data_IF_101604518782
#
_entry.id   IF_101604518782
#
_cell.length_a   1.000
_cell.length_b   1.000
_cell.length_c   1.000
_cell.angle_alpha   90.00
_cell.angle_beta   90.00
_cell.angle_gamma   90.00
#
_symmetry.space_group_name_H-M   'P 1'
#
loop_
_entity.id
_entity.type
_entity.pdbx_description
1 polymer ?
#
# COMPACT_ATOMS: atom_id res chain seq x y z
N UNK A 1 22.73 -23.78 21.77
CA UNK A 1 22.00 -22.63 22.43
C UNK A 1 21.90 -21.42 21.68
N UNK A 2 21.19 -20.82 20.80
CA UNK A 2 21.21 -19.98 19.45
C UNK A 2 21.05 -18.79 20.53
N UNK A 3 21.97 -17.53 20.39
CA UNK A 3 21.63 -16.50 21.31
C UNK A 3 20.43 -15.91 20.42
N UNK A 4 19.57 -15.28 20.79
CA UNK A 4 18.47 -14.26 20.09
C UNK A 4 18.61 -13.15 20.20
N UNK A 5 19.89 -12.81 19.91
CA UNK A 5 20.82 -11.41 19.63
C UNK A 5 20.49 -10.81 18.04
N UNK A 6 20.59 -11.11 17.17
CA UNK A 6 20.59 -10.93 15.97
C UNK A 6 19.28 -10.44 15.02
N UNK A 7 18.34 -10.46 15.65
CA UNK A 7 17.00 -10.32 15.11
C UNK A 7 17.38 -8.71 14.77
N UNK A 8 17.69 -7.78 15.00
CA UNK A 8 17.71 -6.38 15.00
C UNK A 8 18.38 -5.99 14.17
N UNK A 9 17.73 -5.86 12.85
CA UNK A 9 18.00 -5.54 12.06
C UNK A 9 16.14 -4.82 10.91
N UNK A 10 15.24 -4.94 11.55
CA UNK A 10 14.34 -4.48 10.69
C UNK A 10 14.00 -3.37 11.67
N UNK A 11 14.64 -2.10 11.44
CA UNK A 11 14.82 -1.16 12.13
C UNK A 11 13.83 0.66 11.37
N UNK A 12 13.35 0.44 9.88
CA UNK A 12 12.76 1.26 9.09
C UNK A 12 11.79 0.53 8.47
N UNK A 13 10.28 0.62 8.15
CA UNK A 13 9.29 0.13 7.65
C UNK A 13 8.54 1.65 6.75
N UNK A 14 8.23 1.10 5.25
CA UNK A 14 7.40 2.17 4.92
C UNK A 14 5.95 1.45 4.17
N UNK A 15 5.07 1.97 4.72
CA UNK A 15 3.99 1.39 4.74
C UNK A 15 3.08 2.16 4.31
N UNK A 16 2.34 1.46 2.88
CA UNK A 16 1.54 2.39 2.16
C UNK A 16 0.41 1.14 2.54
N UNK A 17 -0.63 2.44 2.59
CA UNK A 17 -2.19 2.25 2.65
C UNK A 17 -3.42 2.77 1.93
N UNK A 18 -3.77 1.93 1.60
CA UNK A 18 -4.84 2.33 0.23
C UNK A 18 -5.58 3.46 0.78
N UNK A 19 -5.66 4.51 -0.39
CA UNK A 19 -6.63 5.33 -0.75
C UNK A 19 -8.02 5.11 -0.60
N UNK A 20 -8.66 4.19 -0.82
CA UNK A 20 -9.81 3.29 -0.25
C UNK A 20 -10.11 2.93 0.58
N UNK A 21 -11.21 3.24 1.49
CA UNK A 21 -12.57 2.71 2.43
C UNK A 21 -11.17 3.16 3.54
N UNK A 22 -12.11 3.49 4.92
CA UNK A 22 -11.37 4.16 6.26
C UNK A 22 -11.39 2.29 6.69
N UNK A 23 -11.70 1.30 6.59
CA UNK A 23 -11.25 0.02 7.37
C UNK A 23 -10.05 -0.17 7.51
N UNK A 24 -8.95 -0.30 5.80
CA UNK A 24 -7.84 -0.46 5.66
C UNK A 24 -6.89 0.50 6.93
N UNK A 25 -7.68 1.69 6.72
CA UNK A 25 -6.51 2.71 7.45
C UNK A 25 -6.89 2.59 8.65
N UNK A 26 -8.07 1.85 9.73
CA UNK A 26 -8.03 1.79 11.12
C UNK A 26 -7.79 0.33 10.75
N UNK A 27 -7.68 -0.46 10.59
CA UNK A 27 -6.69 -2.04 10.47
C UNK A 27 -5.25 -1.64 10.41
N UNK A 28 -4.53 -0.85 9.63
CA UNK A 28 -3.13 -0.40 9.56
C UNK A 28 -3.00 0.02 10.22
N UNK A 29 -3.69 1.38 10.85
CA UNK A 29 -2.99 2.39 12.42
C UNK A 29 -2.87 0.56 13.43
N UNK A 30 -3.69 -0.41 13.87
CA UNK A 30 -3.59 -1.17 14.62
C UNK A 30 -2.60 -2.06 14.65
N UNK A 31 -2.06 -2.08 13.22
CA UNK A 31 -0.97 -3.12 13.20
C UNK A 31 0.59 -2.26 13.00
N UNK A 32 0.35 -0.78 12.97
CA UNK A 32 1.32 0.46 12.81
C UNK A 32 1.91 0.29 14.36
N UNK A 33 0.81 0.64 15.14
CA UNK A 33 0.97 0.60 16.69
C UNK A 33 2.05 0.03 16.90
N UNK A 34 1.77 -1.36 16.64
CA UNK A 34 2.16 -2.66 17.51
C UNK A 34 3.58 -2.97 16.85
N UNK A 35 3.87 -2.47 15.55
CA UNK A 35 5.40 -2.26 15.17
C UNK A 35 6.41 -1.12 15.66
N UNK A 36 5.57 0.19 15.95
CA UNK A 36 5.75 1.20 16.96
C UNK A 36 6.57 0.34 18.26
N UNK A 37 5.65 -0.17 19.12
CA UNK A 37 5.85 -0.95 19.98
C UNK A 37 6.99 -1.36 20.30
N UNK A 38 7.58 -2.45 18.99
CA UNK A 38 8.47 -3.09 19.03
C UNK A 38 9.46 -2.19 18.64
N UNK A 39 9.98 -1.15 18.77
CA UNK A 39 10.81 -0.53 18.19
C UNK A 39 10.80 -0.14 17.05
N UNK A 40 9.93 -0.44 15.64
CA UNK A 40 10.22 -0.24 14.81
C UNK A 40 9.91 1.25 13.78
N UNK A 41 10.80 1.66 13.33
CA UNK A 41 10.62 3.02 12.48
C UNK A 41 9.25 2.88 11.35
N UNK A 42 8.40 3.29 11.55
CA UNK A 42 7.83 3.26 10.09
C UNK A 42 7.48 4.54 9.79
N UNK A 43 6.96 4.51 8.47
CA UNK A 43 6.84 6.19 7.61
C UNK A 43 5.35 5.34 6.94
N UNK A 44 4.30 6.44 7.44
CA UNK A 44 3.14 5.95 6.43
C UNK A 44 3.11 6.88 4.82
N UNK A 45 2.10 6.04 4.18
CA UNK A 45 2.16 6.34 2.68
C UNK A 45 0.88 6.58 2.22
N UNK A 46 -0.14 7.60 1.99
CA UNK A 46 -1.68 7.47 1.89
C UNK A 46 -1.78 8.92 1.68
N UNK A 47 -2.91 9.74 1.17
CA UNK A 47 -2.98 10.49 0.62
C UNK A 47 -3.74 11.49 1.88
N UNK A 48 -4.58 11.35 3.03
CA UNK A 48 -5.21 11.11 4.05
C UNK A 48 -4.32 11.20 5.14
N UNK A 49 -3.07 12.01 5.16
CA UNK A 49 -2.31 11.92 6.21
C UNK A 49 -2.97 12.91 7.30
N UNK A 50 -3.73 13.76 7.46
CA UNK A 50 -4.05 14.36 8.00
C UNK A 50 -4.97 13.46 9.29
N UNK A 51 -5.92 12.82 8.67
CA UNK A 51 -6.23 11.54 9.82
C UNK A 51 -5.33 10.66 10.55
N UNK A 52 -4.39 10.08 9.64
CA UNK A 52 -3.23 9.76 10.48
C UNK A 52 -2.18 9.95 11.21
N UNK A 53 -2.39 11.52 11.20
CA UNK A 53 -1.30 12.16 12.38
C UNK A 53 -2.19 12.65 13.41
N UNK A 54 -3.96 12.41 13.77
CA UNK A 54 -4.16 12.47 14.70
C UNK A 54 -4.38 11.27 15.21
N UNK A 55 -4.08 9.65 14.43
CA UNK A 55 -4.73 8.88 15.24
C UNK A 55 -3.49 8.24 15.72
N UNK A 56 -1.73 8.51 14.49
CA UNK A 56 -0.59 8.00 15.28
C UNK A 56 0.08 9.50 15.85
N UNK A 57 0.27 9.78 16.58
CA UNK A 57 0.95 11.12 17.00
C UNK A 57 2.34 10.68 16.99
N UNK A 58 3.31 11.60 16.11
CA UNK A 58 4.62 11.34 15.91
C UNK A 58 4.77 10.47 14.84
N UNK A 59 4.37 10.06 14.11
CA UNK A 59 4.27 9.06 12.82
C UNK A 59 5.28 9.95 11.73
N UNK A 60 5.88 9.42 11.41
CA UNK A 60 6.40 9.89 9.73
C UNK A 60 5.36 9.42 8.75
N UNK A 61 4.94 10.64 8.02
CA UNK A 61 3.72 10.84 6.85
C UNK A 61 4.04 11.69 5.61
N UNK A 62 4.35 10.38 4.47
CA UNK A 62 4.28 10.72 2.95
C UNK A 62 3.42 11.16 2.53
N UNK A 63 2.56 12.78 2.04
CA UNK A 63 1.42 12.64 1.48
C UNK A 63 1.57 11.75 -0.21
N UNK A 64 0.41 11.35 -0.80
CA UNK A 64 0.39 10.98 -2.20
C UNK A 64 -0.43 9.77 -1.87
N UNK A 65 -1.28 10.00 -3.31
CA UNK A 65 -2.31 8.31 -3.60
C UNK A 65 -1.31 7.75 -3.56
N UNK A 66 -2.27 6.30 -3.26
CA UNK A 66 -1.27 4.91 -2.99
C UNK A 66 -2.43 4.03 -4.12
N UNK A 67 -3.16 4.34 -4.25
CA UNK A 67 -4.49 3.53 -5.57
C UNK A 67 -5.51 4.76 -5.80
N UNK A 68 -6.50 3.78 -6.51
CA UNK A 68 -8.24 4.37 -6.68
C UNK A 68 -9.21 3.76 -6.62
N UNK A 69 -9.93 4.01 -5.63
CA UNK A 69 -11.19 2.81 -5.48
C UNK A 69 -12.07 3.54 -6.08
N UNK A 70 -13.72 3.47 -6.12
CA UNK A 70 -15.19 3.34 -6.42
C UNK A 70 -15.22 5.04 -6.28
N UNK A 71 -15.29 5.27 -7.44
CA UNK A 71 -16.43 6.90 -7.24
C UNK A 71 -17.75 7.16 -6.80
N UNK A 72 -17.67 7.42 -5.62
CA UNK A 72 -19.62 7.85 -5.31
C UNK A 72 -19.88 8.94 -5.84
N UNK A 73 -21.05 8.62 -6.02
CA UNK A 73 -22.37 9.76 -6.77
C UNK A 73 -21.92 11.17 -5.90
N UNK A 74 -22.61 12.14 -6.55
CA UNK A 74 -22.88 13.14 -5.53
C UNK A 74 -24.02 13.30 -4.21
N UNK A 75 -25.16 12.01 -4.18
CA UNK A 75 -25.57 11.61 -3.09
C UNK A 75 -25.10 11.08 -2.14
N UNK A 76 -23.86 10.69 -2.31
CA UNK A 76 -22.90 9.87 -1.02
C UNK A 76 -22.74 8.99 -0.84
N UNK A 77 -23.76 7.80 -1.62
CA UNK A 77 -24.27 6.21 -1.61
C UNK A 77 -24.15 5.28 -2.08
N UNK A 78 -24.31 5.85 -3.62
CA UNK A 78 -24.05 4.82 -4.89
C UNK A 78 -22.87 5.08 -5.53
N UNK A 79 -22.56 4.19 -6.43
CA UNK A 79 -21.51 3.79 -7.16
C UNK A 79 -21.33 4.51 -8.64
N UNK A 80 -21.20 5.43 -8.83
CA UNK A 80 -20.69 5.98 -10.16
C UNK A 80 -20.06 5.21 -10.79
N UNK A 81 -20.62 3.74 -11.66
CA UNK A 81 -19.51 2.63 -12.23
C UNK A 81 -19.17 2.93 -13.53
N UNK A 82 -19.53 4.44 -14.64
CA UNK A 82 -18.47 4.25 -15.51
C UNK A 82 -17.51 4.99 -14.90
N UNK A 83 -17.34 6.19 -13.89
CA UNK A 83 -16.37 6.97 -13.43
C UNK A 83 -15.37 6.26 -12.62
N UNK A 84 -15.82 4.92 -12.44
CA UNK A 84 -14.94 4.07 -11.31
C UNK A 84 -14.59 3.50 -12.34
N UNK A 85 -14.63 3.28 -13.08
CA UNK A 85 -14.07 2.31 -14.42
C UNK A 85 -12.90 2.94 -14.96
N UNK A 86 -13.37 4.30 -15.59
CA UNK A 86 -12.70 5.46 -16.24
C UNK A 86 -11.50 5.74 -15.49
N UNK A 87 -11.75 6.03 -14.11
CA UNK A 87 -10.66 6.25 -13.02
C UNK A 87 -9.47 5.56 -12.15
N UNK A 88 -10.28 4.40 -12.47
CA UNK A 88 -9.32 2.81 -12.00
C UNK A 88 -8.39 2.14 -13.15
N UNK A 89 -9.06 2.68 -14.47
CA UNK A 89 -8.12 2.22 -15.77
C UNK A 89 -7.10 3.47 -15.92
N UNK A 90 -7.49 4.31 -15.94
CA UNK A 90 -6.22 5.46 -15.89
C UNK A 90 -5.42 5.38 -14.90
N UNK A 91 -5.59 5.20 -13.61
CA UNK A 91 -4.29 4.41 -12.18
C UNK A 91 -3.63 3.18 -12.81
N UNK A 92 -4.14 2.11 -13.16
CA UNK A 92 -3.75 1.07 -13.34
C UNK A 92 -2.60 1.17 -14.77
N UNK A 93 -3.00 2.73 -15.84
CA UNK A 93 -2.37 2.35 -16.90
C UNK A 93 -1.16 3.31 -16.66
N UNK A 94 -1.01 4.02 -15.42
CA UNK A 94 -0.43 4.95 -15.16
C UNK A 94 0.67 3.97 -14.05
N UNK A 95 0.33 3.18 -13.81
CA UNK A 95 0.94 2.44 -12.65
C UNK A 95 2.45 2.05 -12.53
N UNK A 96 3.22 1.40 -13.33
CA UNK A 96 4.79 2.13 -13.86
C UNK A 96 5.05 3.41 -13.04
N UNK A 97 4.88 4.47 -14.02
CA UNK A 97 5.39 5.76 -14.04
C UNK A 97 5.07 6.45 -12.60
N UNK A 98 3.87 6.02 -11.53
CA UNK A 98 3.57 6.22 -10.59
C UNK A 98 4.92 5.66 -9.47
N UNK A 99 5.26 4.22 -10.31
CA UNK A 99 6.11 3.67 -9.11
C UNK A 99 7.49 3.97 -9.36
N UNK A 100 7.84 4.77 -10.53
CA UNK A 100 8.98 5.38 -10.63
C UNK A 100 9.14 6.71 -9.72
N UNK A 101 8.12 6.92 -8.72
CA UNK A 101 8.18 8.32 -8.40
C UNK A 101 8.28 7.71 -6.22
N UNK A 102 7.71 6.69 -6.80
CA UNK A 102 7.81 5.34 -5.54
C UNK A 102 9.19 5.27 -5.31
N UNK A 103 9.75 4.28 -6.40
CA UNK A 103 11.38 4.35 -6.63
C UNK A 103 12.47 5.12 -5.29
N UNK A 104 12.04 6.67 -6.18
CA UNK A 104 12.82 7.93 -5.64
C UNK A 104 12.57 8.09 -4.33
N UNK A 105 11.34 7.81 -3.40
CA UNK A 105 11.41 7.59 -2.22
C UNK A 105 11.66 6.69 -1.31
N UNK A 106 11.68 5.19 -1.82
CA UNK A 106 12.44 4.66 -1.26
C UNK A 106 13.40 4.68 -1.04
N UNK A 107 14.15 4.86 -2.44
CA UNK A 107 15.68 4.98 -2.40
C UNK A 107 16.23 6.22 -1.46
N UNK A 108 15.29 7.08 -1.16
CA UNK A 108 15.95 8.08 -0.21
C UNK A 108 15.54 8.29 1.34
N UNK A 109 14.49 7.25 1.69
CA UNK A 109 14.42 6.82 2.69
C UNK A 109 15.37 5.87 3.08
N UNK A 110 16.03 4.44 2.23
CA UNK A 110 16.29 3.52 2.75
C UNK A 110 15.36 2.32 3.50
N UNK A 111 14.45 2.03 3.04
CA UNK A 111 14.13 1.30 4.48
C UNK A 111 14.25 -0.03 4.38
N UNK A 112 14.05 -0.85 5.13
CA UNK A 112 14.32 -2.59 5.65
C UNK A 112 13.54 -3.27 4.87
N UNK A 113 11.77 -2.76 4.60
CA UNK A 113 11.25 -3.72 4.15
C UNK A 113 10.21 -2.30 3.77
N UNK A 114 9.17 -2.95 2.75
CA UNK A 114 7.90 -2.00 2.41
C UNK A 114 6.96 -3.07 2.77
N UNK A 115 5.96 -2.69 3.28
CA UNK A 115 4.55 -3.22 3.53
C UNK A 115 3.21 -2.57 3.01
N UNK A 116 2.31 -2.86 2.15
CA UNK A 116 1.10 -2.79 1.48
C UNK A 116 0.51 -3.06 1.75
N UNK A 117 -1.19 -2.63 2.28
CA UNK A 117 -2.12 -2.85 2.82
C UNK A 117 -2.97 -2.25 1.27
N UNK A 118 -3.37 -3.55 0.48
CA UNK A 118 -4.31 -3.71 -1.01
C UNK A 118 -3.04 -3.09 -2.02
N UNK A 119 -2.77 -1.71 -1.83
CA UNK A 119 -1.92 -0.90 -2.92
C UNK A 119 -0.59 -2.15 -3.84
N UNK A 120 -0.83 -1.92 -5.02
CA UNK A 120 0.05 -2.64 -5.78
C UNK A 120 0.66 -1.86 -6.34
N UNK A 121 0.94 -0.62 -6.52
CA UNK A 121 1.99 0.21 -7.18
C UNK A 121 3.08 0.12 -6.19
N UNK A 122 3.37 -0.14 -4.84
CA UNK A 122 4.65 -0.01 -3.91
C UNK A 122 5.37 -1.22 -4.57
N UNK A 123 4.89 -2.05 -5.28
CA UNK A 123 5.97 -3.63 -5.27
C UNK A 123 6.75 -3.57 -6.45
N UNK A 124 6.63 -3.01 -7.53
CA UNK A 124 7.22 -2.34 -8.60
C UNK A 124 8.81 -1.42 -8.33
N UNK A 125 8.45 -0.54 -7.41
CA UNK A 125 9.51 0.21 -6.57
C UNK A 125 10.25 -0.27 -5.69
N UNK A 126 9.92 -1.75 -5.16
CA UNK A 126 10.25 -2.32 -3.84
C UNK A 126 11.34 -3.07 -4.97
N UNK A 127 10.67 -3.58 -5.97
CA UNK A 127 11.65 -4.49 -6.28
C UNK A 127 12.80 -4.25 -7.02
N UNK A 128 12.23 -3.01 -7.96
CA UNK A 128 13.25 -1.89 -8.20
C UNK A 128 14.42 -1.94 -7.57
N UNK A 129 14.39 -1.56 -6.15
CA UNK A 129 15.52 -0.91 -5.13
C UNK A 129 15.88 -2.13 -4.55
N UNK A 130 15.62 -3.56 -5.17
CA UNK A 130 15.82 -4.51 -4.23
C UNK A 130 15.40 -4.21 -2.79
N UNK A 131 14.12 -3.95 -2.02
CA UNK A 131 14.08 -3.74 -0.93
C UNK A 131 12.88 -5.06 -0.19
N UNK A 132 12.89 -6.08 0.23
CA UNK A 132 11.94 -6.53 0.28
C UNK A 132 10.13 -6.08 0.40
N UNK A 133 9.21 -7.05 0.28
CA UNK A 133 7.82 -6.18 0.16
C UNK A 133 7.39 -7.53 0.59
N UNK A 134 6.22 -7.15 1.58
CA UNK A 134 5.12 -7.56 2.03
C UNK A 134 3.34 -7.00 1.84
N UNK A 135 2.88 -8.09 0.52
CA UNK A 135 1.24 -7.71 0.57
C UNK A 135 1.10 -7.88 1.98
N UNK A 136 -0.11 -7.08 2.44
CA UNK A 136 -1.09 -7.85 3.82
C UNK A 136 -2.70 -7.00 3.09
N UNK A 137 -3.15 -7.77 2.88
CA UNK A 137 -4.66 -7.48 3.07
C UNK A 137 -5.78 -8.76 3.16
N UNK A 138 -6.97 -8.68 3.06
CA UNK A 138 -8.07 -9.53 2.96
C UNK A 138 -8.23 -9.69 1.97
N UNK A 139 -8.03 -9.19 0.74
CA UNK A 139 -8.05 -9.22 -0.90
C UNK A 139 -7.26 -8.42 -1.45
N UNK A 140 -6.97 -8.18 -2.97
CA UNK A 140 -6.04 -7.74 -3.76
C UNK A 140 -7.36 -7.45 -4.90
N UNK A 141 -6.73 -6.08 -5.42
CA UNK A 141 -7.13 -5.45 -6.81
C UNK A 141 -7.76 -6.02 -7.94
N UNK A 142 -6.86 -7.65 -7.92
CA UNK A 142 -7.47 -8.85 -8.64
C UNK A 142 -8.39 -9.48 -8.59
N UNK A 143 -8.56 -9.36 -7.45
CA UNK A 143 -10.14 -10.16 -6.65
C UNK A 143 -11.29 -9.62 -7.35
N UNK A 144 -11.13 -8.59 -7.21
CA UNK A 144 -12.45 -7.48 -6.84
C UNK A 144 -12.78 -6.69 -8.25
N UNK A 145 -11.86 -6.49 -8.65
CA UNK A 145 -11.60 -5.84 -9.97
C UNK A 145 -12.18 -6.74 -11.12
N UNK A 146 -13.69 -6.16 -11.86
CA UNK A 146 -14.02 -6.43 -13.38
C UNK A 146 -14.33 -5.73 -14.54
N UNK A 147 -14.61 -5.91 -15.59
CA UNK A 147 -14.42 -4.66 -16.42
C UNK A 147 -12.94 -4.32 -17.06
N UNK A 148 -12.01 -4.82 -16.23
CA UNK A 148 -10.98 -4.26 -17.05
C UNK A 148 -10.57 -4.99 -18.73
N UNK A 149 -9.32 -4.37 -19.39
CA UNK A 149 -8.72 -5.26 -19.84
C UNK A 149 -7.82 -6.28 -19.74
N UNK A 150 -7.33 -7.42 -20.64
CA UNK A 150 -6.07 -8.00 -19.87
C UNK A 150 -5.01 -7.77 -19.55
N UNK A 151 -4.55 -6.59 -19.99
CA UNK A 151 -3.28 -5.73 -20.07
C UNK A 151 -3.20 -5.12 -18.70
N UNK A 152 -4.37 -4.62 -18.22
CA UNK A 152 -4.86 -3.92 -17.23
C UNK A 152 -4.43 -4.78 -15.84
N UNK A 153 -5.32 -5.75 -15.86
CA UNK A 153 -5.01 -7.11 -15.03
C UNK A 153 -3.88 -7.68 -14.86
N UNK A 154 -3.32 -8.26 -16.24
CA UNK A 154 -1.91 -8.33 -16.28
C UNK A 154 -1.39 -7.70 -15.67
N UNK A 155 -1.28 -6.00 -15.50
CA UNK A 155 -0.29 -5.31 -14.71
C UNK A 155 0.07 -5.43 -13.33
N UNK A 156 -1.29 -5.46 -13.03
CA UNK A 156 -1.77 -5.99 -11.39
C UNK A 156 -1.07 -6.91 -10.92
N UNK A 157 -1.32 -8.31 -11.73
CA UNK A 157 -1.22 -9.52 -11.25
C UNK A 157 0.22 -9.53 -10.88
N UNK A 158 1.29 -8.65 -12.48
CA UNK A 158 2.60 -8.80 -12.18
C UNK A 158 2.99 -8.00 -11.16
N UNK A 159 1.94 -6.75 -10.48
CA UNK A 159 2.89 -5.91 -9.49
C UNK A 159 2.77 -6.67 -8.18
N UNK A 160 1.29 -7.50 -8.17
CA UNK A 160 1.46 -8.19 -6.99
C UNK A 160 2.26 -9.52 -6.87
N UNK A 161 2.89 -10.10 -8.19
CA UNK A 161 3.90 -11.14 -8.54
C UNK A 161 5.23 -10.88 -7.78
N UNK A 162 5.31 -9.52 -7.58
CA UNK A 162 6.66 -8.47 -7.07
C UNK A 162 7.09 -8.58 -5.88
N UNK A 163 5.71 -8.86 -4.80
CA UNK A 163 6.04 -9.16 -3.36
C UNK A 163 6.76 -10.81 -2.99
N UNK A 164 7.55 -10.47 -2.67
CA UNK A 164 8.48 -10.97 -1.28
C UNK A 164 7.27 -12.30 -0.50
N UNK A 165 6.28 -11.66 0.21
CA UNK A 165 5.53 -12.32 1.06
C UNK A 165 3.76 -11.91 1.05
N UNK A 166 3.10 -12.61 0.62
CA UNK A 166 1.51 -12.43 0.98
C UNK A 166 0.62 -12.68 2.49
N UNK A 167 0.22 -11.98 2.95
CA UNK A 167 -0.51 -12.08 4.29
C UNK A 167 -1.97 -11.72 3.95
N UNK A 168 -2.63 -13.41 3.90
CA UNK A 168 -4.14 -12.98 3.62
C UNK A 168 -4.60 -12.54 4.99
N UNK A 169 -5.42 -11.42 5.61
CA UNK A 169 -6.25 -11.53 6.52
C UNK A 169 -7.29 -11.77 6.22
N UNK A 170 -8.05 -12.06 7.34
CA UNK A 170 -9.51 -12.65 8.02
C UNK A 170 -10.50 -11.43 7.13
N UNK A 171 -11.88 -12.01 6.83
CA UNK A 171 -12.60 -10.62 6.48
C UNK A 171 -13.15 -10.59 7.58
#
# INVERSE_FOLDING_TARGET
MIKYKDYCYLKKIIYYITDHALGHTTRSIAIIRELIKEGIQVTVRNSNIDYLNKSLPNINTISGTTDVGPTIEKNGISINENKTLENIGKWIDSIRLTSEKEYKIISNIKPNLIVSDISAMPFFAAHKAQINSVALSNFSWTDVLTGFSNKQMGLLEEAYGLSDLAIQLPL
#
